data_IF_325711795173
#
_entry.id   IF_325711795173
#
_cell.length_a   1.000
_cell.length_b   1.000
_cell.length_c   1.000
_cell.angle_alpha   90.00
_cell.angle_beta   90.00
_cell.angle_gamma   90.00
#
_symmetry.space_group_name_H-M   'P 1'
#
loop_
_entity.id
_entity.type
_entity.pdbx_description
1 polymer ?
#
# COMPACT_ATOMS: atom_id res chain seq x y z
N UNK A 1 -30.94 -23.88 12.09
CA UNK A 1 -30.74 -24.11 10.83
C UNK A 1 -29.43 -23.64 10.27
N UNK A 2 -28.15 -24.42 9.73
CA UNK A 2 -26.62 -24.45 9.07
C UNK A 2 -27.30 -23.11 8.45
N UNK A 3 -26.66 -21.80 9.05
CA UNK A 3 -26.30 -21.19 8.02
C UNK A 3 -25.53 -21.09 6.99
N UNK A 4 -25.85 -21.01 5.40
CA UNK A 4 -25.76 -21.03 4.39
C UNK A 4 -24.03 -20.11 4.40
N UNK A 5 -22.67 -21.10 4.07
CA UNK A 5 -21.64 -20.47 4.20
C UNK A 5 -21.38 -19.39 3.27
N UNK A 6 -21.97 -18.43 3.83
CA UNK A 6 -21.72 -17.12 2.53
C UNK A 6 -20.71 -17.29 1.94
N UNK A 7 -20.45 -17.22 0.54
CA UNK A 7 -19.33 -17.33 0.03
C UNK A 7 -18.96 -15.84 -0.03
N UNK A 8 -17.63 -15.49 0.47
CA UNK A 8 -17.12 -13.61 0.49
C UNK A 8 -16.89 -13.60 -1.16
N UNK A 9 -17.22 -12.56 -1.64
CA UNK A 9 -16.74 -11.97 -3.24
C UNK A 9 -15.54 -11.90 -3.42
N UNK A 10 -14.62 -12.64 -3.43
CA UNK A 10 -13.27 -12.16 -4.13
C UNK A 10 -13.27 -11.05 -5.59
N UNK A 11 -12.46 -10.53 -5.59
CA UNK A 11 -11.40 -9.72 -6.25
C UNK A 11 -10.09 -9.85 -7.01
N UNK A 12 -10.69 -10.22 -8.24
CA UNK A 12 -9.35 -10.64 -9.06
C UNK A 12 -9.22 -10.55 -10.72
N UNK A 13 -8.30 -10.89 -11.13
CA UNK A 13 -8.09 -10.02 -12.24
C UNK A 13 -8.56 -10.60 -13.17
N UNK A 14 -9.71 -11.92 -13.12
CA UNK A 14 -10.28 -12.22 -14.23
C UNK A 14 -11.72 -11.44 -13.95
N UNK A 15 -11.82 -11.16 -12.83
CA UNK A 15 -13.26 -11.13 -12.37
C UNK A 15 -13.04 -9.21 -12.54
N UNK A 16 -11.93 -8.46 -12.79
CA UNK A 16 -11.98 -6.67 -12.59
C UNK A 16 -11.43 -6.88 -13.65
N UNK A 17 -11.93 -5.34 -14.11
CA UNK A 17 -11.46 -4.74 -15.62
C UNK A 17 -10.47 -3.36 -15.08
N UNK A 18 -9.14 -3.77 -15.49
CA UNK A 18 -8.21 -2.60 -14.91
C UNK A 18 -8.17 -1.39 -15.88
N UNK A 19 -7.76 0.02 -15.58
CA UNK A 19 -8.19 0.76 -16.42
C UNK A 19 -7.36 1.81 -15.83
N UNK A 20 -6.72 2.58 -17.09
CA UNK A 20 -5.12 3.20 -17.15
C UNK A 20 -5.31 4.52 -18.19
N UNK A 21 -4.79 5.69 -17.78
CA UNK A 21 -4.47 6.64 -19.06
C UNK A 21 -3.38 5.82 -20.48
N UNK A 22 -3.11 5.85 -21.61
CA UNK A 22 -2.27 5.63 -22.11
C UNK A 22 -1.40 5.86 -22.30
N UNK A 23 -0.06 5.35 -21.88
CA UNK A 23 1.35 5.90 -21.71
C UNK A 23 1.76 7.06 -23.12
N UNK A 24 2.08 8.05 -21.91
CA UNK A 24 2.15 9.49 -22.89
C UNK A 24 3.99 9.79 -21.82
N UNK A 25 5.45 9.47 -22.44
CA UNK A 25 6.41 10.11 -21.92
C UNK A 25 6.87 11.39 -22.18
N UNK A 26 5.49 12.17 -22.20
CA UNK A 26 5.37 13.70 -22.02
C UNK A 26 4.67 14.03 -20.24
N UNK A 27 4.20 12.97 -19.49
CA UNK A 27 3.80 12.54 -18.43
C UNK A 27 4.52 12.19 -17.39
N UNK A 28 4.79 12.28 -16.13
CA UNK A 28 5.14 11.21 -15.12
C UNK A 28 4.15 11.06 -13.90
N UNK A 29 3.48 10.22 -13.87
CA UNK A 29 2.20 10.27 -12.51
C UNK A 29 3.23 9.89 -11.55
N UNK A 30 2.73 10.23 -10.14
CA UNK A 30 3.14 9.94 -9.27
C UNK A 30 2.17 9.31 -8.33
N UNK A 31 2.08 8.42 -7.25
CA UNK A 31 1.23 7.99 -6.19
C UNK A 31 1.88 8.27 -4.62
N UNK A 32 1.21 8.47 -3.54
CA UNK A 32 1.95 8.47 -2.32
C UNK A 32 1.14 7.75 -1.16
N UNK A 33 1.67 6.93 -0.21
CA UNK A 33 0.77 6.55 0.50
C UNK A 33 1.19 7.72 2.03
N UNK A 34 -0.09 7.77 2.91
CA UNK A 34 -0.06 8.32 3.81
C UNK A 34 1.12 7.89 5.24
N UNK A 35 2.45 8.32 4.55
CA UNK A 35 3.33 8.48 5.44
C UNK A 35 4.51 9.50 5.69
N UNK A 36 5.36 9.89 6.58
CA UNK A 36 6.32 11.30 6.78
C UNK A 36 7.40 10.31 6.02
N UNK A 37 7.04 11.27 4.20
CA UNK A 37 8.19 11.45 3.36
C UNK A 37 8.48 12.56 2.29
N UNK A 38 9.71 12.75 2.06
CA UNK A 38 9.97 13.53 1.02
C UNK A 38 8.76 14.28 0.36
N UNK A 39 8.15 13.23 -0.59
CA UNK A 39 7.23 13.09 -1.24
C UNK A 39 5.94 13.99 -1.07
N UNK A 40 5.44 14.02 0.51
CA UNK A 40 4.11 14.69 0.94
C UNK A 40 4.78 16.15 0.92
N UNK A 41 6.32 16.33 1.50
CA UNK A 41 7.03 18.44 1.21
C UNK A 41 6.56 18.60 -0.32
N UNK A 42 7.07 17.72 -0.84
CA UNK A 42 7.37 18.22 -2.48
C UNK A 42 5.58 18.50 -2.81
N UNK A 43 5.06 17.55 -2.67
CA UNK A 43 3.39 17.55 -2.71
C UNK A 43 3.07 18.83 -2.44
N UNK A 44 2.96 19.40 -1.32
CA UNK A 44 2.21 20.77 -0.86
C UNK A 44 3.25 22.33 -1.40
N UNK A 45 4.33 22.03 -2.02
CA UNK A 45 5.64 22.96 -2.25
C UNK A 45 5.57 22.63 -3.69
N UNK A 46 5.26 21.63 -4.46
CA UNK A 46 5.52 21.73 -5.54
C UNK A 46 6.58 21.75 -6.65
N UNK A 47 7.70 21.28 -6.09
CA UNK A 47 9.23 21.21 -6.10
C UNK A 47 9.36 20.33 -7.59
N UNK A 48 8.94 19.35 -7.40
CA UNK A 48 9.28 18.28 -9.09
C UNK A 48 8.33 18.52 -9.69
N UNK A 49 6.94 19.24 -9.76
CA UNK A 49 6.62 19.80 -10.36
C UNK A 49 7.10 20.74 -11.25
N UNK A 50 8.09 21.41 -10.53
CA UNK A 50 8.34 23.00 -11.56
C UNK A 50 9.73 22.23 -12.20
N UNK A 51 10.60 21.47 -11.49
CA UNK A 51 11.57 21.30 -12.44
C UNK A 51 10.93 20.14 -13.65
N UNK A 52 9.77 19.26 -13.16
CA UNK A 52 9.29 18.39 -14.48
C UNK A 52 8.88 19.14 -15.68
N UNK A 53 8.52 20.56 -15.12
CA UNK A 53 8.23 21.98 -16.48
C UNK A 53 9.24 21.85 -16.85
N UNK A 54 10.47 22.55 -16.21
CA UNK A 54 11.43 22.78 -16.97
C UNK A 54 12.05 22.01 -18.25
N UNK A 55 11.47 20.89 -18.58
CA UNK A 55 11.60 20.00 -19.34
C UNK A 55 10.18 19.64 -19.98
N UNK A 56 9.17 20.06 -19.82
CA UNK A 56 8.11 20.08 -21.01
C UNK A 56 7.55 18.70 -20.44
N UNK A 57 7.64 18.20 -19.29
CA UNK A 57 6.98 17.51 -18.63
C UNK A 57 6.03 17.37 -17.58
N UNK A 58 4.56 16.84 -17.97
CA UNK A 58 3.45 16.95 -16.88
C UNK A 58 3.75 16.10 -15.85
N UNK A 59 4.00 16.54 -14.43
CA UNK A 59 4.09 15.93 -13.06
C UNK A 59 2.95 15.91 -12.68
N UNK A 60 1.80 14.90 -12.29
CA UNK A 60 0.78 14.74 -11.77
C UNK A 60 0.15 13.45 -10.63
N UNK A 61 -0.51 14.04 -10.20
CA UNK A 61 -1.06 12.62 -9.02
C UNK A 61 -2.08 11.73 -9.95
N UNK A 62 -1.72 10.06 -9.98
CA UNK A 62 -2.43 9.32 -10.96
C UNK A 62 -3.66 9.30 -10.72
N UNK A 63 -4.12 9.68 -9.60
CA UNK A 63 -5.91 9.46 -9.38
C UNK A 63 -6.44 10.99 -9.95
N UNK A 64 -5.61 11.62 -10.06
CA UNK A 64 -6.08 13.20 -10.81
C UNK A 64 -6.87 12.57 -12.30
N UNK A 65 -6.47 11.82 -12.94
CA UNK A 65 -7.17 11.40 -14.28
C UNK A 65 -8.21 10.35 -13.78
N UNK A 66 -9.12 10.39 -14.23
CA UNK A 66 -10.81 9.63 -13.88
C UNK A 66 -10.28 8.34 -14.77
N UNK A 67 -9.47 8.36 -15.56
CA UNK A 67 -8.91 6.78 -16.37
C UNK A 67 -8.40 5.84 -15.63
N UNK A 68 -7.60 6.63 -14.96
CA UNK A 68 -7.02 5.48 -14.17
C UNK A 68 -7.46 5.07 -12.52
N UNK A 69 -7.63 4.03 -12.74
CA UNK A 69 -8.12 2.91 -11.21
C UNK A 69 -6.68 3.19 -10.02
N UNK A 70 -6.83 2.42 -9.20
CA UNK A 70 -6.18 2.40 -8.04
C UNK A 70 -5.21 1.36 -8.04
N UNK A 71 -5.33 0.43 -8.92
CA UNK A 71 -3.89 -0.56 -8.96
C UNK A 71 -3.02 -0.50 -9.02
N UNK A 72 -2.79 0.89 -10.01
CA UNK A 72 -1.55 1.37 -10.11
C UNK A 72 -0.63 1.30 -8.82
N UNK A 73 -0.73 1.87 -8.15
CA UNK A 73 -0.01 1.72 -7.01
C UNK A 73 0.13 0.73 -5.98
N UNK A 74 -0.31 -0.11 -6.41
CA UNK A 74 -0.03 -1.79 -5.93
C UNK A 74 0.37 -2.67 -6.74
N UNK A 75 0.01 -2.65 -8.06
CA UNK A 75 0.88 -3.35 -8.90
C UNK A 75 1.76 -3.04 -10.20
N UNK A 76 2.05 -1.68 -10.26
CA UNK A 76 2.42 -1.07 -10.73
C UNK A 76 2.58 -0.67 -12.23
N UNK A 77 1.34 -0.74 -12.38
CA UNK A 77 0.68 -1.28 -14.21
C UNK A 77 1.17 0.09 -15.18
N UNK A 78 1.43 1.40 -14.68
CA UNK A 78 1.58 2.52 -15.20
C UNK A 78 3.26 2.86 -15.63
N UNK A 79 3.75 2.52 -16.93
CA UNK A 79 5.14 2.52 -16.78
C UNK A 79 5.71 3.80 -16.82
N UNK A 80 5.06 4.80 -16.67
CA UNK A 80 5.46 6.16 -15.98
C UNK A 80 5.38 6.51 -14.41
N UNK A 81 5.13 5.74 -13.55
CA UNK A 81 4.70 6.21 -12.43
C UNK A 81 6.14 6.12 -11.35
N UNK A 82 6.02 7.27 -10.20
CA UNK A 82 6.86 7.02 -9.51
C UNK A 82 5.74 6.92 -8.30
N UNK A 83 5.68 5.64 -7.82
CA UNK A 83 5.57 5.31 -6.15
C UNK A 83 6.54 6.03 -4.80
N UNK A 84 6.01 6.59 -4.40
CA UNK A 84 6.47 6.67 -2.86
C UNK A 84 5.37 5.86 -1.80
N UNK A 85 6.05 5.22 -0.67
CA UNK A 85 5.19 4.58 0.22
C UNK A 85 5.75 3.44 0.60
N UNK A 86 5.40 2.52 1.46
CA UNK A 86 5.26 0.98 2.32
C UNK A 86 6.33 0.09 0.79
N UNK A 87 6.98 -0.27 1.75
CA UNK A 87 7.87 -1.60 1.00
C UNK A 87 7.11 -3.01 0.39
N UNK A 88 5.97 -3.03 0.95
CA UNK A 88 5.24 -4.48 0.74
C UNK A 88 4.80 -4.38 -0.74
N UNK A 89 4.12 -3.85 -1.38
CA UNK A 89 3.88 -3.92 -2.70
C UNK A 89 5.07 -3.35 -4.20
N UNK A 90 6.09 -2.96 -3.68
CA UNK A 90 6.77 -2.88 -4.72
C UNK A 90 8.28 -4.17 -4.39
N UNK A 91 8.11 -4.85 -3.30
CA UNK A 91 8.98 -5.74 -2.62
C UNK A 91 8.29 -7.09 -3.74
N UNK A 92 6.88 -7.37 -3.64
CA UNK A 92 5.99 -7.93 -4.36
C UNK A 92 6.24 -7.85 -6.11
N UNK A 93 5.85 -6.88 -6.15
CA UNK A 93 6.09 -6.07 -7.85
C UNK A 93 7.76 -6.82 -8.05
N UNK A 94 8.64 -6.32 -7.60
CA UNK A 94 9.57 -6.42 -8.33
C UNK A 94 10.14 -7.94 -8.14
N UNK A 95 9.57 -8.81 -7.11
CA UNK A 95 9.61 -10.39 -7.54
C UNK A 95 9.20 -11.20 -8.38
N UNK A 96 7.77 -10.46 -9.05
CA UNK A 96 6.67 -11.44 -9.53
C UNK A 96 6.10 -11.20 -10.64
N UNK A 97 6.14 -9.75 -10.60
CA UNK A 97 5.05 -9.35 -11.34
C UNK A 97 5.88 -8.30 -12.66
N UNK A 98 6.70 -6.75 -12.18
CA UNK A 98 7.97 -6.53 -12.95
C UNK A 98 8.88 -5.65 -12.41
N UNK A 99 10.11 -5.56 -13.36
CA UNK A 99 10.94 -5.27 -12.63
C UNK A 99 10.49 -3.58 -11.67
N UNK A 100 11.14 -3.56 -10.61
CA UNK A 100 11.36 -1.89 -10.05
C UNK A 100 12.69 -1.21 -10.04
N UNK A 101 12.77 0.25 -9.54
CA UNK A 101 14.15 0.58 -9.30
C UNK A 101 13.25 1.29 -8.23
N UNK A 102 14.21 1.17 -6.75
CA UNK A 102 14.64 1.94 -5.58
C UNK A 102 15.03 3.31 -5.91
N UNK A 103 14.32 4.46 -6.11
CA UNK A 103 14.83 5.74 -6.61
C UNK A 103 15.64 6.28 -4.75
N UNK A 104 14.87 6.20 -3.61
CA UNK A 104 15.09 6.96 -2.38
C UNK A 104 14.54 6.18 -1.18
N UNK A 105 15.11 6.09 -0.36
CA UNK A 105 14.27 5.39 1.00
C UNK A 105 14.48 6.77 2.26
N UNK A 106 13.17 6.82 2.60
CA UNK A 106 12.96 7.24 4.17
C UNK A 106 13.13 6.37 5.16
N UNK A 107 13.72 6.24 5.95
CA UNK A 107 13.39 5.47 6.76
C UNK A 107 12.49 5.65 8.03
N UNK A 108 11.54 5.15 8.71
CA UNK A 108 10.67 5.80 9.77
C UNK A 108 11.48 4.66 11.32
N UNK A 109 12.26 5.42 11.69
CA UNK A 109 13.15 4.38 13.20
C UNK A 109 12.00 4.89 13.89
N UNK A 110 11.21 3.93 14.43
CA UNK A 110 10.40 3.24 15.98
C UNK A 110 9.04 3.74 15.59
N UNK A 111 8.20 3.77 14.45
CA UNK A 111 6.81 3.69 13.92
C UNK A 111 6.52 2.43 14.09
N UNK A 112 6.66 1.66 14.81
CA UNK A 112 5.79 -0.12 14.46
C UNK A 112 4.34 0.17 15.20
N UNK A 113 3.61 -0.75 13.91
CA UNK A 113 2.36 -1.07 14.62
C UNK A 113 2.09 -1.67 16.08
N UNK A 114 0.51 -1.02 16.73
CA UNK A 114 0.28 -1.46 17.85
C UNK A 114 -0.65 -2.45 18.18
N UNK A 115 -0.36 -3.45 18.75
CA UNK A 115 -1.75 -4.19 19.50
C UNK A 115 -2.56 -3.24 20.33
N UNK A 116 -3.81 -3.16 19.59
CA UNK A 116 -5.01 -2.96 20.75
C UNK A 116 -5.95 -3.42 21.47
N UNK A 117 -6.38 -3.33 22.20
CA UNK A 117 -7.48 -4.20 23.52
C UNK A 117 -8.30 -2.73 23.73
N UNK A 118 -9.44 -3.67 24.21
CA UNK A 118 -10.80 -2.36 24.60
C UNK A 118 -9.80 -1.81 26.28
N UNK A 119 -10.01 -0.59 26.74
CA UNK A 119 -9.58 0.12 27.50
C UNK A 119 -10.19 -0.51 28.80
N UNK A 120 -11.04 -1.40 28.71
CA UNK A 120 -12.10 -1.88 30.17
C UNK A 120 -11.06 -3.70 30.22
N UNK A 121 -10.94 -4.30 28.94
CA UNK A 121 -10.17 -5.64 29.28
C UNK A 121 -9.04 -5.62 29.88
N UNK A 122 -8.78 -6.57 30.71
CA UNK A 122 -7.63 -6.83 31.87
C UNK A 122 -6.81 -7.59 31.13
N UNK A 123 -6.17 -6.96 29.95
CA UNK A 123 -5.29 -7.13 28.92
C UNK A 123 -3.72 -6.98 29.31
N UNK A 124 -2.73 -6.74 29.91
CA UNK A 124 -2.22 -5.36 30.37
C UNK A 124 0.01 -5.79 29.53
N UNK A 125 -0.16 -7.12 29.36
CA UNK A 125 1.07 -8.17 28.97
C UNK A 125 0.97 -9.06 27.80
N UNK A 126 1.92 -9.13 27.16
CA UNK A 126 1.86 -10.29 26.21
C UNK A 126 1.53 -11.66 26.30
N UNK A 127 1.38 -12.58 27.78
CA UNK A 127 1.16 -13.45 28.35
C UNK A 127 -0.29 -13.61 28.93
N UNK A 128 -1.09 -12.33 28.28
CA UNK A 128 -2.45 -12.19 28.54
C UNK A 128 -3.10 -12.65 27.17
N UNK A 129 -2.81 -12.48 26.42
CA UNK A 129 -3.08 -13.17 25.01
C UNK A 129 -3.25 -14.50 25.15
N UNK A 130 -2.70 -15.40 25.99
CA UNK A 130 -2.65 -16.45 25.99
C UNK A 130 -3.78 -16.99 25.96
N UNK A 131 -4.39 -18.03 25.07
CA UNK A 131 -6.28 -18.41 25.01
C UNK A 131 -6.96 -17.26 24.34
N UNK A 132 -6.66 -16.02 23.78
CA UNK A 132 -7.76 -14.93 23.42
C UNK A 132 -7.67 -15.21 21.86
N UNK A 133 -8.66 -14.70 20.94
CA UNK A 133 -8.48 -14.33 19.63
C UNK A 133 -7.76 -13.42 19.25
N UNK A 134 -6.93 -13.26 18.41
CA UNK A 134 -5.90 -12.24 18.00
C UNK A 134 -7.15 -11.49 16.48
N UNK A 135 -7.60 -10.69 16.24
CA UNK A 135 -8.05 -9.87 15.12
C UNK A 135 -7.12 -9.82 13.75
N UNK A 136 -7.54 -10.65 12.73
CA UNK A 136 -6.29 -10.03 11.33
C UNK A 136 -7.18 -9.68 10.25
N UNK A 137 -6.28 -9.28 9.91
CA UNK A 137 -7.38 -8.56 8.23
C UNK A 137 -7.23 -9.80 7.50
N UNK A 138 -8.46 -9.73 6.49
CA UNK A 138 -7.90 -10.38 5.45
C UNK A 138 -8.54 -9.53 4.40
N UNK A 139 -7.79 -8.97 3.19
CA UNK A 139 -8.15 -9.06 2.13
C UNK A 139 -8.68 -9.55 1.08
N UNK A 140 -10.09 -9.20 0.40
CA UNK A 140 -10.56 -10.00 -0.78
C UNK A 140 -10.01 -9.66 -1.93
N UNK A 141 -9.74 -8.78 -1.58
CA UNK A 141 -8.81 -8.45 -3.00
C UNK A 141 -7.54 -9.06 -3.21
N UNK A 142 -7.43 -10.01 -4.29
CA UNK A 142 -6.39 -10.71 -4.36
C UNK A 142 -5.59 -9.75 -5.89
N UNK A 143 -5.65 -8.82 -6.33
CA UNK A 143 -4.93 -8.22 -7.12
C UNK A 143 -4.22 -7.66 -7.06
N UNK A 144 -3.88 -6.82 -5.58
CA UNK A 144 -2.74 -6.43 -4.70
C UNK A 144 -2.26 -7.38 -3.66
N UNK A 145 -1.01 -7.07 -3.08
CA UNK A 145 -1.12 -7.80 -2.10
C UNK A 145 -1.88 -6.96 -0.75
N UNK A 146 -1.89 -8.39 0.45
CA UNK A 146 -2.48 -7.72 1.28
C UNK A 146 -1.42 -6.93 2.35
N UNK A 147 -1.32 -6.17 2.24
CA UNK A 147 -0.29 -5.10 3.00
C UNK A 147 -0.83 -5.36 4.52
N UNK A 148 -1.86 -4.92 4.65
CA UNK A 148 -2.48 -4.73 6.15
C UNK A 148 -2.10 -6.28 6.90
N UNK A 149 -2.55 -7.08 6.59
CA UNK A 149 -2.00 -8.31 7.05
C UNK A 149 -0.79 -8.78 6.88
N UNK A 150 0.08 -8.79 6.05
CA UNK A 150 1.32 -8.74 6.23
C UNK A 150 2.50 -7.91 7.43
N UNK A 151 1.46 -6.62 7.57
CA UNK A 151 2.26 -5.93 8.55
C UNK A 151 1.44 -6.42 9.90
N UNK A 152 0.36 -6.81 10.05
CA UNK A 152 0.01 -7.23 10.86
C UNK A 152 -0.02 -8.66 11.82
N UNK A 153 0.15 -9.44 10.87
CA UNK A 153 1.24 -10.85 10.94
C UNK A 153 2.05 -10.41 11.71
N UNK A 154 3.46 -10.13 10.46
CA UNK A 154 4.94 -9.43 11.23
C UNK A 154 5.13 -9.01 12.40
N UNK A 155 3.87 -8.04 12.71
CA UNK A 155 3.67 -7.55 14.11
C UNK A 155 3.52 -8.24 15.15
N UNK A 156 2.28 -9.20 15.36
CA UNK A 156 2.17 -10.24 16.13
C UNK A 156 3.29 -11.48 16.41
N UNK A 157 4.03 -11.74 15.26
CA UNK A 157 5.06 -12.45 15.56
C UNK A 157 5.84 -12.36 15.90
N UNK A 158 6.31 -10.52 15.64
CA UNK A 158 7.92 -10.34 16.53
C UNK A 158 7.30 -9.60 18.38
N UNK A 159 6.18 -9.66 18.63
CA UNK A 159 5.62 -9.53 19.94
C UNK A 159 5.20 -10.58 20.84
N UNK A 160 5.31 -11.97 20.12
CA UNK A 160 5.20 -13.15 20.54
C UNK A 160 6.77 -13.37 20.87
N UNK A 161 7.66 -13.17 20.05
CA UNK A 161 9.22 -13.49 20.24
C UNK A 161 10.05 -12.80 21.81
N UNK A 162 9.26 -11.59 21.67
CA UNK A 162 9.75 -10.82 23.06
C UNK A 162 8.77 -11.65 24.76
#
# INVERSE_FOLDING_TARGET
>A
MPKEEMKLKETTFENTKLSLVPLNWKEVWYTNCPLLSASNVDQELGWAREEYKKIGVKYAFFRSARENDFYAHYIHNLDNLIRFGGLFPPIEVNADIRRTRLLGLTHSPGEGGCMMVRAKDKIFRMKDLKGKKIGLSKSLNTIKNDWWRIQEHMGIENMLML
#
